data_IF_920496797554
#
_entry.id   IF_920496797554
#
_cell.length_a   1.000
_cell.length_b   1.000
_cell.length_c   1.000
_cell.angle_alpha   90.00
_cell.angle_beta   90.00
_cell.angle_gamma   90.00
#
_symmetry.space_group_name_H-M   'P 1'
#
loop_
_entity.id
_entity.type
_entity.pdbx_description
1 polymer ?
#
# COMPACT_ATOMS: atom_id res chain seq x y z
N UNK A 1 -22.32 1.70 13.92
CA UNK A 1 -22.62 0.59 14.07
C UNK A 1 -23.35 0.63 12.77
N UNK A 2 -24.61 1.53 12.61
CA UNK A 2 -25.50 1.38 10.74
C UNK A 2 -24.19 0.77 9.79
N UNK A 3 -23.27 0.85 9.71
CA UNK A 3 -22.78 0.43 8.34
C UNK A 3 -22.48 -1.13 8.65
N UNK A 4 -21.87 -1.58 9.94
CA UNK A 4 -21.46 -2.96 10.27
C UNK A 4 -23.31 -3.68 9.50
N UNK A 5 -24.09 -2.99 10.04
CA UNK A 5 -25.66 -3.96 9.45
C UNK A 5 -25.35 -3.96 8.01
N UNK A 6 -25.18 -2.56 7.47
CA UNK A 6 -25.48 -2.93 5.76
C UNK A 6 -24.20 -3.64 5.02
N UNK A 7 -23.14 -3.93 6.05
CA UNK A 7 -22.41 -4.90 4.98
C UNK A 7 -22.73 -6.24 5.40
N UNK A 8 -23.29 -6.70 6.36
CA UNK A 8 -24.02 -7.77 6.94
C UNK A 8 -25.20 -8.08 5.91
N UNK A 9 -25.78 -7.22 5.40
CA UNK A 9 -27.15 -7.23 4.39
C UNK A 9 -26.58 -7.49 3.06
N UNK A 10 -25.44 -7.03 2.64
CA UNK A 10 -25.12 -6.81 1.23
C UNK A 10 -24.03 -7.97 1.24
N UNK A 11 -23.73 -8.94 2.33
CA UNK A 11 -23.00 -10.00 2.09
C UNK A 11 -24.01 -11.53 2.29
N UNK A 12 -25.25 -11.04 2.75
CA UNK A 12 -26.21 -12.16 3.13
C UNK A 12 -26.03 -12.65 4.57
N UNK A 13 -25.34 -12.10 5.34
CA UNK A 13 -24.72 -12.90 6.54
C UNK A 13 -25.82 -12.53 7.62
N UNK A 14 -27.12 -11.53 7.10
CA UNK A 14 -28.50 -10.95 8.38
C UNK A 14 -28.96 -12.60 8.49
N UNK A 15 -29.57 -13.33 9.54
CA UNK A 15 -30.64 -14.17 9.62
C UNK A 15 -32.30 -13.25 9.13
N UNK A 16 -32.78 -14.11 8.81
CA UNK A 16 -34.18 -13.88 8.06
C UNK A 16 -35.34 -12.40 9.07
N UNK A 17 -35.06 -12.56 10.45
CA UNK A 17 -35.84 -12.18 11.16
C UNK A 17 -35.06 -10.75 11.12
N UNK A 18 -33.69 -10.55 11.34
CA UNK A 18 -32.76 -8.99 11.22
C UNK A 18 -32.79 -8.62 9.85
N UNK A 19 -33.30 -9.51 8.73
CA UNK A 19 -33.43 -8.97 7.74
C UNK A 19 -34.44 -7.99 7.08
N UNK A 20 -35.43 -8.49 7.94
CA UNK A 20 -37.34 -8.11 7.71
C UNK A 20 -37.04 -6.34 8.30
N UNK A 21 -36.32 -7.12 9.64
CA UNK A 21 -36.52 -5.19 10.71
C UNK A 21 -35.49 -4.47 9.82
N UNK A 22 -34.35 -4.70 9.13
CA UNK A 22 -33.80 -3.77 8.87
C UNK A 22 -34.11 -3.62 7.38
N UNK A 23 -34.60 -3.85 6.76
CA UNK A 23 -35.34 -3.55 5.25
C UNK A 23 -36.86 -2.35 5.98
N UNK A 24 -37.21 -3.20 7.11
CA UNK A 24 -38.29 -1.88 7.50
C UNK A 24 -37.60 -0.51 7.78
N UNK A 25 -36.56 -0.67 8.62
CA UNK A 25 -35.54 0.67 8.45
C UNK A 25 -34.98 1.12 7.13
N UNK A 26 -35.14 0.53 6.29
CA UNK A 26 -34.65 0.95 5.21
C UNK A 26 -35.76 1.51 4.12
N UNK A 27 -36.48 1.41 4.42
CA UNK A 27 -38.00 1.90 3.44
C UNK A 27 -37.88 3.65 4.25
N UNK A 28 -37.95 3.60 5.83
CA UNK A 28 -37.86 4.69 6.17
C UNK A 28 -36.92 5.84 6.57
N UNK A 29 -35.45 5.30 6.11
CA UNK A 29 -34.90 6.18 5.95
C UNK A 29 -33.79 6.49 5.04
N UNK A 30 -34.00 7.61 4.20
CA UNK A 30 -33.39 8.03 3.46
C UNK A 30 -31.65 8.23 2.90
N UNK A 31 -31.21 8.25 4.45
CA UNK A 31 -29.62 8.14 4.30
C UNK A 31 -29.27 6.72 4.17
N UNK A 32 -29.83 5.64 5.26
CA UNK A 32 -29.15 4.62 4.64
C UNK A 32 -29.88 3.77 3.48
N UNK A 33 -30.59 4.78 2.70
CA UNK A 33 -30.73 4.21 1.64
C UNK A 33 -29.50 4.88 0.54
N UNK A 34 -29.34 6.16 0.53
CA UNK A 34 -27.80 6.59 -0.10
C UNK A 34 -26.70 5.60 0.51
N UNK A 35 -26.15 5.20 1.57
CA UNK A 35 -25.21 4.80 2.29
C UNK A 35 -24.78 3.05 1.54
N UNK A 36 -26.71 2.66 1.46
CA UNK A 36 -26.43 1.36 0.88
C UNK A 36 -26.45 1.46 -0.75
N UNK A 37 -26.71 2.20 -1.30
CA UNK A 37 -26.46 2.56 -2.96
C UNK A 37 -24.89 2.45 -3.10
N UNK A 38 -24.14 3.63 -2.13
CA UNK A 38 -22.96 3.92 -2.38
C UNK A 38 -21.88 2.61 -2.73
N UNK A 39 -22.42 1.76 -1.24
CA UNK A 39 -21.53 0.87 -1.03
C UNK A 39 -21.89 -0.26 -2.23
N UNK A 40 -23.05 -0.20 -2.93
CA UNK A 40 -23.62 -1.04 -4.08
C UNK A 40 -22.38 -0.98 -5.23
N UNK A 41 -22.47 0.51 -5.26
CA UNK A 41 -21.85 1.28 -6.52
C UNK A 41 -20.17 0.37 -6.01
N UNK A 42 -19.40 0.58 -5.38
CA UNK A 42 -17.81 0.13 -5.07
C UNK A 42 -18.27 -1.31 -5.36
N UNK A 43 -18.95 -2.24 -5.13
CA UNK A 43 -18.85 -3.50 -5.00
C UNK A 43 -19.09 -4.04 -6.64
N UNK A 44 -20.38 -2.81 -7.42
CA UNK A 44 -20.50 -3.89 -8.65
C UNK A 44 -18.62 -3.32 -9.45
N UNK A 45 -18.25 -1.86 -9.18
CA UNK A 45 -17.11 -1.31 -9.81
C UNK A 45 -16.16 -2.91 -9.22
N UNK A 46 -15.39 -3.44 -7.98
CA UNK A 46 -15.01 -4.21 -7.39
C UNK A 46 -14.70 -5.81 -8.39
N UNK A 47 -16.66 -6.19 -8.78
CA UNK A 47 -16.88 -7.15 -9.36
C UNK A 47 -16.39 -7.26 -10.97
N UNK A 48 -16.19 -5.63 -11.41
CA UNK A 48 -15.72 -5.51 -13.07
C UNK A 48 -14.28 -5.61 -13.01
N UNK A 49 -13.79 -5.68 -12.10
CA UNK A 49 -12.12 -5.87 -12.18
C UNK A 49 -12.38 -7.55 -12.05
N UNK A 50 -12.59 -7.86 -11.56
CA UNK A 50 -12.75 -9.37 -10.72
C UNK A 50 -12.68 -10.63 -11.86
N UNK A 51 -13.18 -10.08 -13.37
CA UNK A 51 -13.83 -10.90 -13.93
C UNK A 51 -12.53 -11.67 -15.18
N UNK A 52 -11.77 -11.32 -14.84
CA UNK A 52 -10.22 -12.01 -16.00
C UNK A 52 -9.47 -12.80 -14.12
N UNK A 53 -10.29 -13.78 -14.29
CA UNK A 53 -9.89 -15.38 -13.74
C UNK A 53 -9.28 -15.60 -14.72
N UNK A 54 -7.90 -15.38 -14.91
CA UNK A 54 -6.84 -15.84 -15.53
C UNK A 54 -7.02 -17.33 -15.58
N UNK A 55 -7.70 -17.74 -17.04
CA UNK A 55 -7.87 -19.46 -17.32
C UNK A 55 -6.44 -19.75 -17.27
N UNK A 56 -6.28 -20.61 -16.86
CA UNK A 56 -5.21 -21.33 -16.15
C UNK A 56 -4.46 -21.31 -17.75
N UNK A 57 -3.44 -20.84 -18.21
CA UNK A 57 -2.91 -20.87 -19.22
C UNK A 57 -2.75 -22.78 -19.72
N UNK A 58 -3.53 -22.72 -20.32
CA UNK A 58 -3.13 -24.08 -20.89
C UNK A 58 -2.04 -24.00 -22.09
N UNK A 59 -0.73 -23.62 -21.55
CA UNK A 59 0.88 -23.65 -22.37
C UNK A 59 0.41 -25.19 -23.27
N UNK A 60 0.01 -25.41 -24.60
CA UNK A 60 0.33 -26.27 -25.37
C UNK A 60 1.51 -25.56 -25.84
N UNK A 61 2.74 -26.34 -25.22
CA UNK A 61 3.87 -26.19 -25.25
C UNK A 61 4.22 -27.47 -26.46
N UNK A 62 3.82 -26.46 -27.64
CA UNK A 62 4.59 -26.82 -29.02
C UNK A 62 6.03 -26.83 -28.80
N UNK A 63 6.64 -28.32 -29.14
CA UNK A 63 8.14 -28.49 -28.41
C UNK A 63 8.74 -27.88 -29.32
N UNK A 64 9.50 -27.15 -28.28
CA UNK A 64 10.49 -25.75 -28.88
C UNK A 64 11.47 -26.41 -29.68
N UNK A 65 11.49 -26.28 -30.52
CA UNK A 65 12.59 -27.16 -31.59
C UNK A 65 14.00 -26.73 -31.25
N UNK A 66 14.80 -27.66 -30.38
CA UNK A 66 16.16 -27.31 -30.20
C UNK A 66 16.88 -25.71 -30.14
N UNK A 67 16.39 -25.23 -29.31
CA UNK A 67 16.79 -23.61 -28.91
C UNK A 67 18.39 -24.03 -28.14
N UNK A 68 19.45 -23.40 -29.17
CA UNK A 68 21.04 -23.00 -29.13
C UNK A 68 20.89 -23.01 -27.33
N UNK A 69 21.75 -23.77 -26.35
CA UNK A 69 21.56 -23.55 -24.76
C UNK A 69 23.03 -22.47 -24.79
N UNK A 70 22.25 -21.17 -24.47
CA UNK A 70 22.92 -19.81 -24.36
C UNK A 70 22.72 -19.98 -22.79
N UNK A 71 24.24 -20.00 -22.37
CA UNK A 71 24.51 -20.23 -21.16
C UNK A 71 23.01 -19.19 -20.01
N UNK A 72 22.69 -20.02 -19.36
CA UNK A 72 21.62 -19.46 -18.30
C UNK A 72 22.20 -18.39 -17.57
N UNK A 73 23.42 -17.85 -17.44
CA UNK A 73 23.67 -16.55 -16.71
C UNK A 73 23.68 -15.71 -17.55
N UNK A 74 23.86 -15.58 -19.28
CA UNK A 74 23.38 -14.39 -20.19
C UNK A 74 21.82 -13.73 -19.93
N UNK A 75 20.77 -14.82 -19.44
CA UNK A 75 19.65 -14.27 -19.07
C UNK A 75 19.33 -13.32 -17.79
N UNK A 76 19.81 -13.53 -16.62
CA UNK A 76 20.23 -13.34 -15.20
C UNK A 76 21.04 -11.64 -15.24
N UNK A 77 21.96 -11.76 -16.40
CA UNK A 77 22.41 -10.59 -16.55
C UNK A 77 21.87 -9.50 -17.73
N UNK A 78 21.23 -9.93 -18.29
CA UNK A 78 20.34 -8.70 -19.03
C UNK A 78 19.12 -8.62 -18.10
N UNK A 79 18.25 -9.77 -17.41
CA UNK A 79 16.97 -8.95 -16.72
C UNK A 79 17.99 -7.81 -15.75
N UNK A 80 19.24 -8.24 -14.85
CA UNK A 80 19.40 -7.21 -14.10
C UNK A 80 19.66 -5.88 -14.85
N UNK A 81 20.39 -5.96 -16.28
CA UNK A 81 20.74 -4.77 -17.11
C UNK A 81 19.30 -3.75 -17.13
N UNK A 82 18.22 -5.00 -17.65
CA UNK A 82 16.45 -4.31 -18.07
C UNK A 82 16.31 -3.38 -16.42
N UNK A 83 16.51 -4.08 -15.29
CA UNK A 83 16.06 -3.49 -14.04
C UNK A 83 16.55 -2.15 -14.14
N UNK A 84 17.81 -1.86 -14.07
CA UNK A 84 19.24 -0.67 -13.85
C UNK A 84 18.42 0.41 -14.49
N UNK A 85 18.07 -0.41 -16.47
CA UNK A 85 17.76 0.63 -16.78
C UNK A 85 16.49 1.25 -16.59
N UNK A 86 15.23 -0.07 -16.52
CA UNK A 86 14.19 1.20 -15.80
C UNK A 86 14.14 1.55 -14.41
N UNK A 87 14.90 1.23 -13.61
CA UNK A 87 15.39 1.83 -12.11
C UNK A 87 15.63 3.55 -12.86
N UNK A 88 16.46 3.20 -13.51
CA UNK A 88 17.35 5.00 -14.33
C UNK A 88 16.49 5.78 -14.33
N UNK A 89 15.14 5.27 -15.44
CA UNK A 89 14.35 5.71 -15.94
C UNK A 89 13.13 6.25 -14.82
N UNK A 90 13.03 5.59 -14.14
CA UNK A 90 12.08 6.20 -13.09
C UNK A 90 12.65 7.10 -12.00
N UNK A 91 13.78 7.22 -11.89
CA UNK A 91 14.25 8.07 -11.02
C UNK A 91 14.35 7.27 -9.86
N UNK A 92 14.87 5.93 -9.88
CA UNK A 92 14.67 4.97 -8.38
C UNK A 92 16.24 5.25 -7.47
N UNK A 93 15.72 5.73 -6.35
CA UNK A 93 17.02 6.05 -5.50
C UNK A 93 17.07 4.77 -4.32
N UNK A 94 17.97 4.05 -4.21
CA UNK A 94 18.42 3.34 -3.16
C UNK A 94 19.78 3.64 -1.92
N UNK A 95 18.94 4.31 -1.17
CA UNK A 95 19.83 4.77 0.00
C UNK A 95 19.60 3.53 1.74
N UNK A 96 21.61 3.55 1.34
CA UNK A 96 20.90 2.66 2.65
C UNK A 96 21.89 3.55 4.00
N UNK A 97 20.29 3.57 5.23
CA UNK A 97 20.59 4.62 5.86
C UNK A 97 20.35 3.78 7.37
N UNK A 98 21.89 3.37 8.22
CA UNK A 98 21.68 2.98 9.81
C UNK A 98 21.40 1.30 9.95
N UNK A 99 20.07 1.52 9.98
CA UNK A 99 19.53 0.24 10.43
C UNK A 99 18.67 -0.43 9.07
N UNK A 100 18.75 0.10 7.59
CA UNK A 100 17.46 -0.20 6.52
C UNK A 100 18.13 0.15 5.38
N UNK A 101 17.47 -0.43 4.25
CA UNK A 101 17.89 -0.14 2.98
C UNK A 101 16.49 0.70 2.52
N UNK A 102 16.18 1.61 2.16
CA UNK A 102 14.89 2.44 1.99
C UNK A 102 15.01 2.82 0.06
N UNK A 103 14.18 2.08 -0.82
CA UNK A 103 14.08 2.52 -2.00
C UNK A 103 12.93 3.05 -2.10
N UNK A 104 13.29 4.21 -3.26
CA UNK A 104 11.92 4.95 -3.64
C UNK A 104 12.60 5.46 -4.98
N UNK A 105 11.43 5.98 -5.65
CA UNK A 105 11.20 7.13 -6.65
C UNK A 105 11.47 8.60 -6.21
N UNK A 106 12.40 9.22 -6.79
CA UNK A 106 12.41 10.57 -6.68
C UNK A 106 13.39 11.17 -5.73
N UNK A 107 13.25 12.66 -5.24
CA UNK A 107 13.96 12.64 -4.05
C UNK A 107 13.93 11.99 -2.85
N UNK A 108 14.23 11.27 -2.23
CA UNK A 108 13.80 10.53 -0.95
C UNK A 108 13.77 12.01 0.35
N UNK A 109 12.72 12.32 0.74
CA UNK A 109 12.71 13.39 1.65
C UNK A 109 13.42 12.59 2.58
N UNK A 110 14.29 13.12 3.35
CA UNK A 110 14.52 12.48 4.41
C UNK A 110 13.70 12.13 5.60
N UNK A 111 13.78 11.04 6.40
CA UNK A 111 12.66 10.74 7.10
C UNK A 111 12.81 11.43 8.37
N UNK A 112 11.51 12.73 8.49
CA UNK A 112 11.62 13.59 9.24
C UNK A 112 11.66 13.23 10.58
N UNK A 113 12.59 13.75 10.85
CA UNK A 113 13.52 13.40 12.48
C UNK A 113 12.18 13.47 13.51
N UNK A 114 11.07 14.14 13.25
CA UNK A 114 10.26 13.90 14.09
C UNK A 114 9.32 12.62 14.47
N UNK A 115 9.53 11.82 13.15
CA UNK A 115 9.37 10.05 13.64
C UNK A 115 10.19 9.41 14.81
N UNK A 116 11.60 9.94 14.30
CA UNK A 116 12.64 9.57 15.71
C UNK A 116 12.79 9.89 17.05
N UNK A 117 12.40 10.54 17.51
CA UNK A 117 11.87 11.25 18.31
C UNK A 117 10.89 10.61 19.33
N UNK A 118 9.83 10.47 18.69
CA UNK A 118 8.64 9.36 19.42
C UNK A 118 9.03 8.14 19.55
N UNK A 119 9.90 7.41 18.71
CA UNK A 119 10.01 6.42 18.92
C UNK A 119 11.19 6.74 20.19
N UNK A 120 11.97 7.27 20.22
CA UNK A 120 13.02 7.47 21.13
C UNK A 120 12.53 7.77 22.07
N UNK A 121 11.28 8.45 22.23
CA UNK A 121 10.26 8.48 23.60
C UNK A 121 9.78 7.12 24.11
N UNK A 122 9.71 6.68 23.52
CA UNK A 122 8.89 5.18 24.13
C UNK A 122 9.79 4.11 24.03
N UNK A 123 10.80 4.13 23.43
CA UNK A 123 12.38 3.29 23.89
C UNK A 123 12.46 3.91 25.41
N UNK A 124 12.92 4.69 25.65
CA UNK A 124 12.77 5.34 27.49
C UNK A 124 11.87 4.87 28.35
N UNK A 125 10.67 4.73 27.74
CA UNK A 125 9.43 4.43 28.48
C UNK A 125 9.74 3.16 28.57
N UNK A 126 9.81 2.07 27.95
CA UNK A 126 9.68 0.61 27.79
C UNK A 126 11.11 0.27 28.96
N UNK A 127 11.86 1.20 28.86
CA UNK A 127 13.23 1.12 29.52
C UNK A 127 12.98 1.31 30.96
N UNK A 128 12.45 2.21 31.45
CA UNK A 128 11.93 2.94 32.49
C UNK A 128 11.28 1.45 33.54
N UNK A 129 10.05 1.07 32.47
CA UNK A 129 9.02 -0.22 33.00
C UNK A 129 9.98 -0.95 33.27
N UNK A 130 11.05 -1.65 32.41
CA UNK A 130 12.20 -2.59 32.72
C UNK A 130 12.83 -2.59 34.02
N UNK A 131 13.24 -1.49 34.24
CA UNK A 131 14.01 -1.13 35.52
C UNK A 131 13.28 -1.25 36.98
N UNK A 132 11.85 -0.73 36.59
CA UNK A 132 10.96 -0.88 38.14
C UNK A 132 11.03 -2.23 38.22
N UNK A 133 10.62 -3.28 37.28
CA UNK A 133 10.47 -4.53 37.34
C UNK A 133 12.05 -5.09 37.96
N UNK A 134 12.72 -4.65 37.71
CA UNK A 134 14.12 -5.51 38.54
C UNK A 134 14.72 -4.96 39.53
N UNK A 135 14.19 -3.20 40.04
CA UNK A 135 14.29 -2.66 41.01
C UNK A 135 13.03 -3.75 42.18
N UNK A 136 11.82 -4.11 41.99
CA UNK A 136 11.25 -4.63 42.81
C UNK A 136 11.47 -6.46 42.33
N UNK A 137 12.13 -6.71 41.18
CA UNK A 137 12.94 -8.22 41.85
C UNK A 137 14.11 -8.26 42.96
N UNK A 138 14.64 -7.29 42.73
CA UNK A 138 15.03 -7.14 43.62
C UNK A 138 15.68 -6.94 45.27
N UNK A 139 14.17 -6.25 45.34
CA UNK A 139 13.62 -5.86 46.74
C UNK A 139 13.41 -7.05 47.52
N UNK A 140 13.27 -8.29 46.32
CA UNK A 140 12.97 -9.25 47.15
C UNK A 140 14.10 -10.44 47.22
N UNK A 141 15.03 -9.96 47.05
CA UNK A 141 16.40 -10.70 46.58
C UNK A 141 17.47 -10.34 47.77
N UNK A 142 17.11 -9.41 49.10
CA UNK A 142 18.25 -9.42 49.43
C UNK A 142 18.85 -10.16 50.61
N UNK A 143 19.95 -11.50 50.79
CA UNK A 143 19.97 -12.49 51.41
C UNK A 143 21.22 -11.72 52.79
N UNK A 144 20.69 -11.46 53.63
CA UNK A 144 21.26 -11.05 54.71
C UNK A 144 20.68 -11.10 56.36
N UNK A 145 20.92 -12.54 56.97
CA UNK A 145 20.88 -13.19 58.08
C UNK A 145 19.39 -14.03 58.22
N UNK A 146 19.88 -15.24 58.15
CA UNK A 146 19.30 -16.51 59.46
C UNK A 146 17.78 -16.07 59.79
N UNK A 147 17.02 -15.78 58.81
CA UNK A 147 15.15 -15.85 59.28
C UNK A 147 14.56 -16.75 58.34
N UNK A 148 14.28 -17.69 58.89
CA UNK A 148 13.53 -18.76 58.40
C UNK A 148 11.88 -18.14 57.15
N UNK A 149 13.45 -18.63 56.17
CA UNK A 149 12.47 -17.86 54.87
C UNK A 149 11.05 -19.48 54.56
N UNK A 150 9.74 -18.52 54.77
CA UNK A 150 8.29 -18.96 54.84
C UNK A 150 8.67 -19.01 53.23
N UNK A 151 8.58 -20.32 52.39
CA UNK A 151 8.72 -20.46 50.75
C UNK A 151 7.74 -19.49 50.42
N UNK A 152 8.31 -18.57 49.58
CA UNK A 152 7.64 -17.50 48.76
C UNK A 152 6.22 -18.06 47.78
N UNK A 153 5.39 -18.12 48.16
CA UNK A 153 4.25 -19.37 47.42
C UNK A 153 4.72 -19.37 46.22
N UNK A 154 4.36 -20.27 45.54
CA UNK A 154 4.26 -20.31 43.81
C UNK A 154 3.22 -19.86 43.53
N UNK A 155 2.27 -19.15 44.04
CA UNK A 155 0.76 -18.07 44.03
C UNK A 155 1.44 -17.03 43.98
N UNK A 156 1.89 -15.86 44.60
CA UNK A 156 3.02 -14.81 44.25
C UNK A 156 3.46 -14.76 43.09
N UNK A 157 4.31 -15.21 42.82
CA UNK A 157 4.95 -15.76 41.21
C UNK A 157 4.38 -15.54 40.38
N UNK A 158 3.06 -16.93 40.50
CA UNK A 158 2.40 -16.43 39.25
C UNK A 158 1.59 -15.36 39.37
N UNK A 159 0.78 -14.59 40.31
CA UNK A 159 -0.11 -13.89 40.29
C UNK A 159 1.06 -12.23 39.37
N UNK A 160 2.59 -11.86 40.06
CA UNK A 160 3.21 -11.12 39.51
C UNK A 160 3.33 -11.65 37.67
N UNK A 161 3.48 -12.73 37.39
CA UNK A 161 3.88 -13.06 36.57
C UNK A 161 2.51 -12.72 35.57
N UNK A 162 1.01 -13.28 35.54
CA UNK A 162 0.14 -12.64 35.20
C UNK A 162 -0.13 -11.15 34.86
N UNK A 163 0.11 -10.45 35.72
CA UNK A 163 0.24 -8.62 36.14
C UNK A 163 0.87 -8.62 34.62
N UNK A 164 2.44 -9.24 34.94
CA UNK A 164 3.69 -8.58 33.82
C UNK A 164 2.88 -9.08 32.30
N UNK A 165 2.05 -10.01 32.12
CA UNK A 165 1.83 -10.37 30.91
C UNK A 165 0.28 -9.56 30.67
N UNK A 166 -0.39 -9.18 31.30
CA UNK A 166 -1.34 -8.19 31.11
C UNK A 166 -1.13 -6.86 30.97
N UNK A 167 -0.83 -6.64 31.37
CA UNK A 167 0.43 -5.04 31.47
C UNK A 167 0.80 -4.98 29.73
N UNK A 168 1.81 -5.78 29.56
CA UNK A 168 2.67 -6.18 28.31
C UNK A 168 1.58 -6.27 27.31
N UNK A 169 0.39 -6.90 27.10
CA UNK A 169 -0.73 -7.17 25.78
C UNK A 169 -1.30 -6.13 26.15
N UNK A 170 -1.93 -5.27 26.92
CA UNK A 170 -2.43 -3.87 27.54
C UNK A 170 -1.43 -2.68 26.04
N UNK A 171 -0.49 -2.94 26.72
CA UNK A 171 0.72 -2.16 26.30
C UNK A 171 0.83 -2.17 24.62
N UNK A 172 0.92 -3.59 24.08
CA UNK A 172 1.23 -3.99 22.73
C UNK A 172 0.07 -3.71 22.15
N UNK A 173 -1.05 -3.81 22.34
CA UNK A 173 -2.75 -3.56 21.71
C UNK A 173 -2.86 -2.31 21.48
N UNK A 174 -2.43 -0.95 22.63
CA UNK A 174 -2.49 0.30 22.26
C UNK A 174 -1.19 0.67 21.44
N UNK A 175 -0.41 0.34 21.33
CA UNK A 175 0.80 0.68 19.91
C UNK A 175 0.32 -0.16 18.97
N UNK A 176 0.12 -1.13 19.02
CA UNK A 176 -0.64 -1.42 17.76
C UNK A 176 -1.64 -1.10 17.11
N UNK A 177 -3.00 -0.23 17.86
CA UNK A 177 -3.39 0.57 17.28
C UNK A 177 -3.24 2.00 16.94
N UNK A 178 -2.10 2.24 17.80
CA UNK A 178 -1.21 3.35 16.99
C UNK A 178 -0.82 3.80 16.21
N UNK A 179 -0.10 2.81 15.72
CA UNK A 179 0.46 2.47 14.77
C UNK A 179 -0.36 2.28 13.62
N UNK A 180 -1.55 1.73 13.65
CA UNK A 180 -2.02 1.06 12.84
C UNK A 180 -3.14 2.49 12.45
N UNK A 181 -3.58 3.15 13.29
CA UNK A 181 -3.88 4.51 13.19
C UNK A 181 -2.93 5.56 12.34
N UNK A 182 -1.60 5.39 12.84
CA UNK A 182 -0.29 6.55 12.11
C UNK A 182 -0.24 5.73 10.82
N UNK A 183 0.09 4.64 10.38
CA UNK A 183 0.38 3.62 8.90
C UNK A 183 -1.12 4.38 8.46
N UNK A 184 -2.28 4.12 8.94
CA UNK A 184 -3.69 4.73 7.62
C UNK A 184 -3.65 6.22 7.29
N UNK A 185 -2.96 7.04 8.64
CA UNK A 185 -3.10 8.54 8.42
C UNK A 185 -1.91 9.34 7.00
N UNK A 186 -0.83 8.02 7.52
CA UNK A 186 0.24 8.25 6.47
C UNK A 186 0.18 7.58 5.11
N UNK A 187 -0.72 6.55 5.06
CA UNK A 187 -0.99 5.99 3.95
C UNK A 187 -2.12 6.87 3.33
N UNK A 188 -3.13 7.78 3.62
CA UNK A 188 -4.22 8.41 2.72
C UNK A 188 -3.00 9.72 2.30
N UNK A 189 -2.14 10.04 3.17
CA UNK A 189 -0.99 11.39 2.75
C UNK A 189 -0.50 10.62 1.26
N UNK A 190 -0.08 9.52 1.14
CA UNK A 190 0.48 8.84 0.15
C UNK A 190 -0.01 8.33 -0.64
N UNK A 191 -1.29 7.74 -0.55
CA UNK A 191 -2.37 7.94 -1.73
C UNK A 191 -2.90 8.70 -2.43
N UNK A 192 -3.08 10.17 -1.26
CA UNK A 192 -3.50 11.74 -1.90
C UNK A 192 -2.13 11.94 -2.91
N UNK A 193 -0.98 12.03 -2.92
CA UNK A 193 0.02 12.27 -3.34
C UNK A 193 0.15 11.54 -4.57
N UNK A 194 0.21 10.09 -4.50
CA UNK A 194 0.21 9.43 -5.70
C UNK A 194 -1.08 9.52 -6.81
N UNK A 195 -2.23 10.06 -6.07
CA UNK A 195 -3.43 10.68 -7.06
C UNK A 195 -2.93 12.01 -7.52
N UNK A 196 -2.65 12.55 -6.67
CA UNK A 196 -2.10 14.06 -7.74
C UNK A 196 -1.27 14.00 -8.68
N UNK A 197 -0.27 13.02 -8.47
CA UNK A 197 0.72 12.84 -9.49
C UNK A 197 0.40 12.24 -10.72
N UNK A 198 -0.67 11.13 -10.42
CA UNK A 198 -1.27 11.07 -11.49
C UNK A 198 -1.99 11.52 -12.49
N UNK A 199 -3.07 12.39 -11.83
CA UNK A 199 -3.85 13.46 -12.26
C UNK A 199 -2.55 14.33 -12.93
N UNK A 200 -1.60 14.82 -12.96
CA UNK A 200 -0.64 16.00 -13.49
C UNK A 200 -0.28 15.02 -14.43
N UNK A 201 0.66 13.93 -13.97
CA UNK A 201 0.59 13.09 -15.50
C UNK A 201 -0.64 13.05 -16.43
N UNK A 202 -1.63 12.91 -16.60
CA UNK A 202 -2.36 12.71 -17.21
C UNK A 202 -2.94 13.92 -17.93
N UNK A 203 -2.75 15.14 -17.42
CA UNK A 203 -3.30 15.71 -17.41
C UNK A 203 -2.19 16.75 -18.51
N UNK A 204 -1.16 16.44 -18.24
CA UNK A 204 0.50 16.25 -19.58
C UNK A 204 0.36 15.68 -20.80
N UNK A 205 0.09 14.57 -20.19
CA UNK A 205 -0.06 13.37 -21.66
C UNK A 205 -1.33 14.15 -22.28
N UNK A 206 -2.48 14.74 -21.95
CA UNK A 206 -3.88 15.29 -22.68
C UNK A 206 -3.06 16.50 -23.42
N UNK A 207 -2.30 17.58 -22.84
CA UNK A 207 -2.09 18.49 -23.71
C UNK A 207 -1.01 18.36 -24.45
N UNK A 208 0.27 17.30 -24.34
CA UNK A 208 0.90 16.67 -25.46
C UNK A 208 0.08 16.20 -26.74
N UNK A 209 -0.81 15.38 -26.25
CA UNK A 209 -1.51 14.57 -27.62
C UNK A 209 -2.40 16.29 -28.58
N UNK A 210 -3.17 17.05 -27.45
CA UNK A 210 -4.10 18.35 -27.92
C UNK A 210 -2.73 19.29 -28.77
N UNK A 211 -1.37 19.03 -28.78
CA UNK A 211 -0.53 19.67 -28.91
C UNK A 211 -0.10 19.06 -30.47
N UNK A 212 -0.03 17.68 -30.22
CA UNK A 212 0.02 16.82 -32.01
C UNK A 212 -0.99 17.24 -32.51
N UNK A 213 -2.09 17.09 -32.24
CA UNK A 213 -3.75 16.64 -32.93
C UNK A 213 -3.44 17.82 -33.49
N UNK A 214 -2.94 19.34 -33.24
CA UNK A 214 -3.15 20.77 -33.58
C UNK A 214 -1.80 20.85 -34.64
N UNK A 215 -1.08 20.44 -34.43
CA UNK A 215 0.30 20.40 -35.39
C UNK A 215 -0.22 19.72 -36.34
N UNK A 216 -0.51 18.69 -36.27
CA UNK A 216 -1.13 17.21 -37.68
C UNK A 216 -2.33 18.76 -38.43
N UNK A 217 -3.39 19.19 -37.52
CA UNK A 217 -4.66 19.61 -38.52
C UNK A 217 -3.68 21.18 -39.09
N UNK A 218 -3.16 21.67 -38.43
CA UNK A 218 -1.97 22.83 -39.48
C UNK A 218 -1.41 22.02 -40.23
N UNK A 219 -0.14 21.27 -40.81
CA UNK A 219 0.17 20.42 -41.72
C UNK A 219 -0.85 20.20 -42.56
N UNK A 220 -2.04 19.11 -41.90
CA UNK A 220 -3.27 19.13 -43.14
C UNK A 220 -3.54 20.13 -44.01
N UNK A 221 -3.81 21.05 -43.01
CA UNK A 221 -4.16 23.32 -44.10
C UNK A 221 -3.69 23.04 -45.07
N UNK A 222 -1.85 23.10 -44.27
CA UNK A 222 -1.15 23.58 -45.12
C UNK A 222 -1.02 22.80 -46.53
N UNK A 223 -1.18 21.43 -47.02
CA UNK A 223 -1.19 20.53 -47.45
C UNK A 223 -2.10 20.70 -48.60
N UNK A 224 -3.36 21.11 -47.90
CA UNK A 224 -4.79 21.44 -49.09
C UNK A 224 -4.38 22.95 -49.72
N UNK A 225 -3.38 23.67 -49.08
CA UNK A 225 -3.37 24.48 -49.89
C UNK A 225 -1.99 24.83 -51.23
N UNK A 226 -1.75 23.82 -51.11
CA UNK A 226 -0.79 23.54 -52.21
C UNK A 226 -0.92 23.04 -53.68
N UNK A 227 -0.76 23.49 -54.44
CA UNK A 227 -1.01 23.40 -55.80
C UNK A 227 -0.89 22.00 -55.90
N UNK A 228 -1.53 20.83 -56.86
CA UNK A 228 -1.68 19.86 -57.31
C UNK A 228 -0.66 19.46 -57.56
N UNK A 229 0.94 20.13 -58.02
CA UNK A 229 1.65 19.02 -58.00
C UNK A 229 2.60 19.49 -57.16
N UNK A 230 2.20 19.80 -56.29
CA UNK A 230 3.67 20.26 -54.80
C UNK A 230 2.85 19.41 -53.77
N UNK A 231 1.74 18.53 -53.77
CA UNK A 231 1.80 17.85 -53.30
C UNK A 231 1.39 16.20 -53.67
N UNK A 232 2.37 16.13 -54.30
CA UNK A 232 2.89 14.44 -55.01
C UNK A 232 4.49 14.66 -54.35
N UNK A 233 4.90 15.60 -54.07
CA UNK A 233 6.39 15.96 -53.23
C UNK A 233 6.34 16.09 -52.11
N UNK A 234 5.16 16.71 -51.31
CA UNK A 234 4.79 16.74 -50.30
C UNK A 234 4.48 14.91 -49.60
N UNK A 235 4.03 14.59 -49.89
CA UNK A 235 3.35 13.60 -49.81
C UNK A 235 4.86 12.67 -49.97
N UNK A 236 5.76 12.27 -50.41
CA UNK A 236 6.85 11.48 -50.60
C UNK A 236 8.57 12.09 -49.38
N UNK A 237 8.16 13.13 -48.99
CA UNK A 237 8.90 13.63 -47.65
C UNK A 237 8.05 13.38 -46.48
N UNK A 238 7.01 12.99 -45.83
CA UNK A 238 6.49 12.92 -44.85
C UNK A 238 6.51 11.08 -44.90
N UNK A 239 6.71 10.40 -45.92
CA UNK A 239 6.68 8.80 -45.52
C UNK A 239 8.14 8.61 -45.09
N UNK A 240 9.58 9.66 -45.01
CA UNK A 240 10.76 9.31 -44.80
C UNK A 240 11.29 9.56 -43.30
N UNK A 241 10.27 10.24 -43.17
CA UNK A 241 10.23 11.11 -41.21
C UNK A 241 9.87 9.92 -40.12
N UNK A 242 8.90 9.04 -40.55
CA UNK A 242 8.28 7.90 -39.98
C UNK A 242 9.28 6.38 -39.91
#
# INVERSE_FOLDING_TARGET
MNRERILDYLYDEMTPDVREEFERELRNNSTLQSELRELQEVRSFLSQSTDQVAQPIEMVVKPVTKVRRISRWWAIAASLLLLVVAGKMLDLKVQSQGSGLVIGFGELEQPDESINDDLKVQYAQLQGAIQSLQEQLNSYGAPGGDTDVKPVSLSENQKLAGWIVNAMKQEQTSLESRLANKILEDQQVYIQGVAQDLMNYWNEQRKNDLQMINNGMQQLVQALQLPSQDLAQFVNNTQQNY
#
